data_IF_109306183962
#
_entry.id   IF_109306183962
#
_cell.length_a   1.000
_cell.length_b   1.000
_cell.length_c   1.000
_cell.angle_alpha   90.00
_cell.angle_beta   90.00
_cell.angle_gamma   90.00
#
_symmetry.space_group_name_H-M   'P 1'
#
loop_
_entity.id
_entity.type
_entity.pdbx_description
1 polymer ?
#
# COMPACT_ATOMS: atom_id res chain seq x y z
N UNK A 1 6.51 3.22 5.27
CA UNK A 1 6.12 1.94 5.19
C UNK A 1 6.11 1.30 6.17
N UNK A 2 5.37 -0.17 6.11
CA UNK A 2 5.19 -0.67 6.89
C UNK A 2 5.37 -1.98 6.35
N UNK A 3 6.31 -2.78 7.65
CA UNK A 3 6.12 -4.56 7.21
C UNK A 3 4.89 -5.31 8.22
N UNK A 4 4.18 -6.30 8.21
CA UNK A 4 3.59 -7.21 8.51
C UNK A 4 4.05 -8.70 9.00
N UNK A 5 4.34 -8.84 9.43
CA UNK A 5 4.34 -10.63 9.77
C UNK A 5 3.45 -11.60 10.81
N UNK A 6 2.75 -12.25 10.22
CA UNK A 6 1.53 -12.35 10.81
C UNK A 6 1.47 -13.39 11.95
N UNK A 7 2.69 -13.17 12.84
CA UNK A 7 2.70 -14.68 13.75
C UNK A 7 4.01 -14.22 14.53
N UNK A 8 5.10 -12.89 14.21
CA UNK A 8 6.23 -12.31 15.01
C UNK A 8 6.00 -11.27 14.80
N UNK A 9 7.32 -10.43 15.20
CA UNK A 9 7.37 -9.52 15.71
C UNK A 9 7.70 -8.23 14.31
N UNK A 10 6.40 -7.48 14.30
CA UNK A 10 6.66 -6.73 13.19
C UNK A 10 8.06 -5.77 13.00
N UNK A 11 8.51 -5.43 11.93
CA UNK A 11 9.56 -5.17 11.52
C UNK A 11 9.38 -3.60 10.67
N UNK A 12 9.06 -2.60 10.73
CA UNK A 12 8.82 -1.01 10.45
C UNK A 12 10.21 -0.63 10.09
N UNK A 13 10.05 -0.18 9.14
CA UNK A 13 11.27 0.29 7.94
C UNK A 13 10.89 2.28 7.46
N UNK A 14 10.98 2.91 8.39
CA UNK A 14 10.37 4.53 8.21
C UNK A 14 11.22 5.70 7.75
N UNK A 15 10.49 6.21 6.34
CA UNK A 15 11.14 6.51 5.58
C UNK A 15 10.27 8.11 5.62
N UNK A 16 10.79 9.40 4.98
CA UNK A 16 10.53 10.94 6.14
C UNK A 16 10.80 11.86 5.08
N UNK A 17 9.91 12.30 4.78
CA UNK A 17 10.28 13.42 3.78
C UNK A 17 11.55 14.34 3.96
N UNK A 18 12.33 14.32 3.34
CA UNK A 18 13.90 15.26 3.92
C UNK A 18 13.84 16.60 4.12
N UNK A 19 13.30 16.71 3.26
CA UNK A 19 12.54 18.95 3.09
C UNK A 19 11.67 19.21 3.96
N UNK A 20 10.38 18.08 4.06
CA UNK A 20 8.99 18.85 5.02
C UNK A 20 8.76 18.20 6.02
N UNK A 21 9.31 17.65 6.80
CA UNK A 21 9.26 16.20 7.46
C UNK A 21 10.31 16.50 9.06
N UNK A 22 10.93 17.21 9.05
CA UNK A 22 11.98 17.46 10.33
C UNK A 22 11.29 17.12 11.78
N UNK A 23 10.40 17.93 12.12
CA UNK A 23 9.68 17.44 13.11
C UNK A 23 9.54 16.08 13.09
N UNK A 24 8.65 15.28 12.46
CA UNK A 24 8.19 13.95 11.99
C UNK A 24 9.58 13.50 12.48
N UNK A 25 10.08 13.59 11.60
CA UNK A 25 11.78 12.64 11.89
C UNK A 25 12.45 12.63 13.23
N UNK A 26 12.23 14.05 14.10
CA UNK A 26 13.24 13.74 14.84
C UNK A 26 12.37 13.36 16.30
N UNK A 27 11.09 12.60 15.79
CA UNK A 27 10.35 12.09 16.85
C UNK A 27 10.05 11.01 16.30
N UNK A 28 10.05 10.05 15.10
CA UNK A 28 10.58 8.64 14.91
C UNK A 28 11.82 7.92 15.38
N UNK A 29 12.60 8.81 15.17
CA UNK A 29 14.10 8.96 16.04
C UNK A 29 13.63 8.37 17.32
N UNK A 30 13.50 9.01 18.15
CA UNK A 30 13.18 8.62 19.54
C UNK A 30 12.19 6.98 19.71
N UNK A 31 11.36 7.25 18.83
CA UNK A 31 10.44 5.26 18.94
C UNK A 31 12.08 4.49 18.32
N UNK A 32 12.52 4.59 17.45
CA UNK A 32 13.33 4.01 16.75
C UNK A 32 14.47 3.30 18.03
N UNK A 33 14.75 4.97 18.74
CA UNK A 33 15.68 4.33 19.98
C UNK A 33 14.83 3.42 21.28
N UNK A 34 13.93 3.56 21.21
CA UNK A 34 12.83 2.75 22.23
C UNK A 34 12.51 1.32 21.38
N UNK A 35 12.83 1.10 20.18
CA UNK A 35 12.18 -0.14 19.78
C UNK A 35 13.81 -0.63 18.44
N UNK A 36 14.71 -0.26 19.36
CA UNK A 36 15.87 -1.10 18.32
C UNK A 36 16.16 -2.34 17.33
N UNK A 37 15.29 -2.73 17.89
CA UNK A 37 15.41 -4.18 16.92
C UNK A 37 14.18 -4.40 16.27
N UNK A 38 13.38 -3.31 16.03
CA UNK A 38 12.09 -4.11 15.25
C UNK A 38 11.53 -2.66 14.49
N UNK A 39 12.06 -1.42 14.87
CA UNK A 39 11.62 -0.21 14.31
C UNK A 39 13.40 0.22 13.19
N UNK A 40 13.33 0.57 12.65
CA UNK A 40 14.20 1.32 11.63
C UNK A 40 14.00 2.70 11.12
N UNK A 41 14.57 3.74 11.62
CA UNK A 41 13.96 5.02 10.96
C UNK A 41 15.32 5.51 9.63
N UNK A 42 15.27 5.29 8.68
CA UNK A 42 16.25 5.15 7.25
C UNK A 42 16.47 7.16 7.84
N UNK A 43 18.28 7.90 7.82
CA UNK A 43 18.75 8.37 7.73
C UNK A 43 18.62 8.83 5.91
N UNK A 44 18.82 7.87 5.08
CA UNK A 44 18.64 8.14 3.70
C UNK A 44 17.10 8.72 3.57
N UNK A 45 17.32 10.15 3.75
CA UNK A 45 15.62 10.36 3.10
C UNK A 45 15.70 11.05 1.92
N UNK A 46 14.66 10.83 1.02
CA UNK A 46 14.43 10.97 -0.14
C UNK A 46 13.26 11.92 0.34
N UNK A 47 13.51 12.75 -1.19
CA UNK A 47 11.81 13.92 -1.08
C UNK A 47 10.74 13.62 -2.34
N UNK A 48 9.97 12.84 -1.98
CA UNK A 48 9.14 11.83 -2.77
C UNK A 48 8.14 12.53 -3.15
N UNK A 49 8.29 13.50 -4.30
CA UNK A 49 6.87 14.11 -4.40
C UNK A 49 6.16 13.30 -5.18
N UNK A 50 4.54 14.44 -5.33
CA UNK A 50 3.56 13.71 -5.69
C UNK A 50 3.89 13.31 -7.23
N UNK A 51 3.69 12.12 -7.74
CA UNK A 51 4.21 11.61 -9.07
C UNK A 51 5.67 11.32 -9.90
N UNK A 52 6.76 11.88 -8.41
CA UNK A 52 8.05 11.87 -9.22
C UNK A 52 8.79 10.21 -9.00
N UNK A 53 9.84 10.34 -9.80
CA UNK A 53 10.35 8.89 -9.57
C UNK A 53 11.35 8.46 -8.55
N UNK A 54 11.18 9.56 -7.45
CA UNK A 54 12.41 9.37 -6.40
C UNK A 54 11.49 8.20 -5.40
N UNK A 55 10.15 8.18 -5.61
CA UNK A 55 8.88 7.44 -4.34
C UNK A 55 9.57 6.06 -5.47
N UNK A 56 10.16 5.81 -6.48
CA UNK A 56 10.60 4.06 -6.38
C UNK A 56 11.84 3.78 -6.38
N UNK A 57 12.48 4.77 -6.74
CA UNK A 57 13.84 4.65 -5.73
C UNK A 57 14.07 4.97 -4.80
N UNK A 58 13.28 5.34 -3.82
CA UNK A 58 12.71 4.84 -2.53
C UNK A 58 12.79 3.67 -2.12
N UNK A 59 11.43 3.13 -2.83
CA UNK A 59 11.18 1.62 -2.53
C UNK A 59 12.30 0.41 -2.75
N UNK A 60 13.36 0.63 -3.86
CA UNK A 60 14.34 -0.35 -4.23
C UNK A 60 15.35 -0.11 -3.38
N UNK A 61 15.37 1.32 -2.92
CA UNK A 61 16.76 1.57 -1.56
C UNK A 61 16.70 0.61 -0.74
N UNK A 62 15.22 0.61 -0.01
CA UNK A 62 14.60 -0.10 1.41
C UNK A 62 14.27 -1.53 0.97
N UNK A 63 13.81 -1.87 -0.27
CA UNK A 63 14.04 -3.42 -0.71
C UNK A 63 16.03 -3.91 -0.32
N UNK A 64 16.86 -3.01 -0.72
CA UNK A 64 18.03 -3.49 -0.65
C UNK A 64 18.62 -3.93 0.62
N UNK A 65 18.27 -2.21 1.42
CA UNK A 65 18.54 -2.08 2.56
C UNK A 65 17.97 -3.38 3.57
N UNK A 66 16.56 -4.31 3.34
CA UNK A 66 16.14 -4.94 4.00
C UNK A 66 16.34 -6.41 3.91
N UNK A 67 17.07 -6.62 2.44
CA UNK A 67 17.84 -7.71 2.27
C UNK A 67 18.97 -8.31 2.78
N UNK A 68 19.97 -7.11 2.39
CA UNK A 68 21.29 -6.84 2.80
C UNK A 68 21.91 -6.44 4.23
N UNK A 69 21.40 -5.23 4.81
CA UNK A 69 21.71 -4.69 6.00
C UNK A 69 21.23 -4.93 7.36
N UNK A 70 19.49 -5.78 6.38
CA UNK A 70 18.50 -5.95 8.01
C UNK A 70 18.41 -7.60 7.67
N UNK A 71 19.57 -8.35 6.75
CA UNK A 71 19.80 -9.81 6.60
C UNK A 71 19.30 -10.90 8.14
N UNK A 72 19.28 -9.95 9.36
CA UNK A 72 18.84 -11.02 10.82
C UNK A 72 17.04 -10.84 10.94
N UNK A 73 16.34 -10.08 10.13
CA UNK A 73 15.55 -9.70 9.88
C UNK A 73 14.64 -10.49 8.91
N UNK A 74 13.72 -11.88 9.65
CA UNK A 74 12.89 -12.40 8.77
C UNK A 74 11.29 -11.75 8.41
N UNK A 75 11.13 -12.11 7.74
CA UNK A 75 9.82 -11.20 7.09
C UNK A 75 9.69 -11.78 5.49
N UNK A 76 8.57 -12.06 5.31
CA UNK A 76 7.87 -12.34 3.94
C UNK A 76 7.34 -12.24 2.98
N UNK A 77 6.59 -10.26 3.32
CA UNK A 77 5.82 -9.66 3.12
C UNK A 77 6.55 -8.18 2.74
N UNK A 78 6.50 -7.39 1.85
CA UNK A 78 6.80 -5.81 1.96
C UNK A 78 5.72 -5.37 1.84
N UNK A 79 4.97 -4.44 3.00
CA UNK A 79 3.74 -3.91 2.65
C UNK A 79 3.88 -2.34 2.47
N UNK A 80 3.67 -1.66 1.75
CA UNK A 80 3.99 0.02 1.67
C UNK A 80 2.56 0.94 2.50
N UNK A 81 3.13 1.42 3.43
CA UNK A 81 1.62 1.97 4.06
C UNK A 81 2.20 4.25 4.10
N UNK A 82 1.55 4.73 3.70
CA UNK A 82 1.39 5.88 4.00
C UNK A 82 0.50 6.74 5.57
N UNK A 83 0.97 7.51 6.22
CA UNK A 83 0.16 7.85 7.69
C UNK A 83 -1.12 8.19 7.13
N UNK A 84 -1.47 8.14 6.41
CA UNK A 84 -3.09 8.35 5.99
C UNK A 84 -3.95 6.90 5.85
N UNK A 85 -3.12 5.73 6.19
CA UNK A 85 -3.70 4.06 5.82
C UNK A 85 -3.75 3.63 7.31
N UNK A 86 -4.90 3.24 7.54
CA UNK A 86 -5.46 2.37 8.77
C UNK A 86 -5.85 0.92 8.10
N UNK A 87 -5.32 0.05 8.63
CA UNK A 87 -5.65 -1.33 8.95
C UNK A 87 -7.59 -1.73 9.37
N UNK A 88 -7.78 -2.15 8.66
CA UNK A 88 -9.76 -2.29 9.11
C UNK A 88 -9.56 -4.56 9.13
N UNK A 89 -8.80 -5.11 8.99
CA UNK A 89 -9.12 -6.70 8.59
C UNK A 89 -7.93 -7.53 8.53
N UNK A 90 -8.10 -8.59 8.85
CA UNK A 90 -6.63 -9.86 8.84
C UNK A 90 -7.18 -10.95 7.59
N UNK A 91 -6.11 -11.71 7.50
CA UNK A 91 -6.46 -12.09 6.03
C UNK A 91 -6.84 -13.82 6.12
N UNK A 92 -7.18 -14.38 5.02
CA UNK A 92 -6.79 -15.06 3.71
C UNK A 92 -7.74 -15.47 2.68
N UNK A 93 -7.53 -15.04 1.15
CA UNK A 93 -7.72 -15.72 0.02
C UNK A 93 -9.21 -15.55 -0.43
N UNK A 94 -9.78 -15.75 -1.13
CA UNK A 94 -9.18 -16.50 -3.01
C UNK A 94 -10.13 -16.35 -4.27
N UNK A 95 -10.00 -16.63 -5.41
CA UNK A 95 -10.77 -15.81 -6.37
C UNK A 95 -10.49 -16.44 -8.18
N UNK A 96 -9.56 -17.37 -8.16
CA UNK A 96 -9.34 -17.41 -9.81
C UNK A 96 -9.52 -18.66 -10.26
N UNK A 97 -10.48 -19.65 -10.33
CA UNK A 97 -10.99 -19.94 -11.23
C UNK A 97 -12.13 -19.89 -12.26
N UNK A 98 -12.65 -18.83 -12.32
CA UNK A 98 -14.04 -18.50 -12.55
C UNK A 98 -13.59 -17.59 -14.17
N UNK A 99 -14.72 -18.18 -15.39
CA UNK A 99 -14.96 -16.98 -16.56
C UNK A 99 -16.09 -16.13 -16.18
N UNK A 100 -16.28 -15.41 -16.53
CA UNK A 100 -16.99 -14.35 -16.59
C UNK A 100 -17.20 -13.85 -18.26
N UNK A 101 -18.16 -13.41 -18.72
CA UNK A 101 -18.46 -12.61 -20.03
C UNK A 101 -19.64 -11.67 -19.79
N UNK A 102 -19.28 -10.08 -20.06
CA UNK A 102 -20.47 -9.38 -20.06
C UNK A 102 -21.22 -9.21 -21.49
N UNK A 103 -22.69 -9.28 -21.40
CA UNK A 103 -23.35 -8.78 -22.87
C UNK A 103 -24.28 -7.41 -21.76
N UNK A 104 -23.96 -6.78 -22.84
CA UNK A 104 -24.64 -5.10 -22.30
C UNK A 104 -24.23 -4.75 -20.94
N UNK A 105 -25.15 -4.69 -20.24
CA UNK A 105 -24.57 -4.16 -18.82
C UNK A 105 -24.47 -4.70 -17.80
N UNK A 106 -24.64 -6.03 -18.00
CA UNK A 106 -24.47 -7.18 -16.96
C UNK A 106 -23.69 -7.77 -17.39
N UNK A 107 -22.70 -8.87 -16.34
CA UNK A 107 -21.88 -9.89 -16.52
C UNK A 107 -22.28 -11.09 -15.99
N UNK A 108 -22.10 -12.13 -16.95
CA UNK A 108 -22.71 -13.57 -16.35
C UNK A 108 -21.19 -14.22 -16.03
N UNK A 109 -21.50 -14.88 -15.22
CA UNK A 109 -20.75 -16.10 -14.74
C UNK A 109 -21.28 -17.09 -15.42
N UNK A 110 -19.79 -17.60 -16.57
CA UNK A 110 -19.82 -18.89 -17.47
C UNK A 110 -19.83 -19.99 -17.11
N UNK A 111 -18.59 -19.95 -16.40
CA UNK A 111 -18.28 -20.94 -15.69
C UNK A 111 -16.66 -21.40 -15.01
N UNK A 112 -15.64 -22.24 -15.26
CA UNK A 112 -14.57 -22.62 -15.29
C UNK A 112 -13.17 -21.84 -16.12
N UNK A 113 -12.29 -21.27 -16.12
CA UNK A 113 -11.60 -20.34 -17.61
C UNK A 113 -10.03 -20.89 -17.28
N UNK A 114 -9.16 -21.82 -18.41
CA UNK A 114 -7.50 -21.77 -18.01
C UNK A 114 -7.01 -20.87 -19.02
N UNK A 115 -5.60 -20.27 -18.40
CA UNK A 115 -5.06 -19.55 -19.26
C UNK A 115 -5.07 -19.80 -20.74
N UNK A 116 -4.64 -18.48 -21.48
CA UNK A 116 -3.86 -19.12 -23.15
C UNK A 116 -2.85 -18.04 -23.25
N UNK A 117 -2.31 -18.93 -23.98
CA UNK A 117 -0.54 -18.20 -24.30
C UNK A 117 -0.67 -16.60 -25.20
N UNK A 118 0.32 -15.95 -24.87
CA UNK A 118 0.47 -14.82 -26.07
C UNK A 118 1.13 -13.12 -25.13
N UNK A 119 0.83 -13.15 -23.62
CA UNK A 119 1.70 -11.63 -23.30
C UNK A 119 0.21 -10.67 -23.09
N UNK A 120 -0.08 -10.48 -21.96
CA UNK A 120 -0.29 -8.53 -21.71
C UNK A 120 -0.01 -7.75 -21.05
N UNK A 121 0.16 -6.42 -21.13
CA UNK A 121 0.67 -5.55 -20.42
C UNK A 121 -0.61 -5.02 -19.07
N UNK A 122 -0.43 -4.83 -17.94
CA UNK A 122 -0.81 -4.26 -16.23
C UNK A 122 -0.24 -3.25 -15.65
N UNK A 123 -1.46 -2.18 -15.35
CA UNK A 123 -0.80 -1.43 -14.06
C UNK A 123 -1.97 -1.00 -12.91
N UNK A 124 -1.87 -0.80 -12.44
CA UNK A 124 -2.09 -0.76 -11.06
C UNK A 124 -2.51 0.45 -9.67
N UNK A 125 -2.26 -0.36 -8.83
CA UNK A 125 -2.30 0.63 -7.32
C UNK A 125 -0.68 1.02 -7.37
N UNK A 126 -0.99 1.89 -6.92
CA UNK A 126 0.97 2.49 -6.02
C UNK A 126 1.03 1.40 -4.87
N UNK A 127 -0.15 1.24 -4.16
CA UNK A 127 -0.55 0.20 -2.67
C UNK A 127 0.06 -1.51 -3.13
N UNK A 128 1.19 -2.07 -2.73
CA UNK A 128 1.62 -3.21 -2.76
C UNK A 128 1.53 -3.89 -1.73
N UNK A 129 1.70 -5.01 -1.91
CA UNK A 129 1.80 -6.19 -1.27
C UNK A 129 2.97 -7.26 -1.84
N UNK A 130 4.55 -7.15 -1.77
CA UNK A 130 5.61 -7.95 -2.42
C UNK A 130 6.27 -8.47 -1.84
N UNK A 131 6.15 -9.82 -2.09
CA UNK A 131 6.76 -10.93 -1.61
C UNK A 131 8.23 -10.83 -1.63
N UNK A 132 9.15 -11.42 -0.41
CA UNK A 132 10.66 -11.39 -0.41
C UNK A 132 11.47 -11.68 -1.13
N UNK A 133 10.68 -12.74 -2.23
CA UNK A 133 11.77 -13.55 -3.20
C UNK A 133 11.45 -12.61 -4.39
N UNK A 134 10.38 -11.61 -4.64
CA UNK A 134 10.11 -10.44 -5.66
C UNK A 134 10.90 -9.39 -5.45
N UNK A 135 11.09 -8.47 -3.97
CA UNK A 135 12.03 -7.78 -3.66
C UNK A 135 13.15 -8.05 -3.80
N UNK A 136 13.66 -9.10 -3.87
CA UNK A 136 15.30 -9.76 -3.95
C UNK A 136 15.14 -9.85 -5.76
N UNK A 137 14.72 -10.38 -6.63
CA UNK A 137 14.42 -9.79 -7.86
C UNK A 137 14.70 -8.56 -8.20
N UNK A 138 14.03 -7.72 -7.78
CA UNK A 138 13.66 -6.42 -8.31
C UNK A 138 14.56 -5.53 -7.77
N UNK A 139 15.47 -5.73 -6.57
CA UNK A 139 16.48 -4.84 -5.84
C UNK A 139 17.95 -5.20 -5.52
N UNK A 140 18.26 -6.42 -5.96
CA UNK A 140 19.48 -7.23 -5.28
C UNK A 140 20.35 -6.85 -7.03
N UNK A 141 21.65 -5.99 -6.99
CA UNK A 141 22.32 -5.66 -7.85
C UNK A 141 22.91 -7.26 -8.35
N UNK A 142 23.43 -8.41 -7.84
CA UNK A 142 23.80 -9.73 -7.81
C UNK A 142 22.41 -10.31 -8.90
N UNK A 143 21.14 -9.29 -8.74
CA UNK A 143 20.49 -10.20 -9.66
C UNK A 143 20.39 -9.32 -11.44
N UNK A 144 21.03 -9.87 -12.05
CA UNK A 144 21.84 -8.73 -13.32
C UNK A 144 21.02 -9.33 -14.24
N UNK A 145 19.65 -9.08 -14.25
CA UNK A 145 18.49 -9.61 -15.29
C UNK A 145 18.34 -7.90 -15.92
N UNK A 146 18.59 -8.34 -17.33
CA UNK A 146 18.48 -6.72 -18.41
C UNK A 146 16.46 -6.06 -17.84
N UNK A 147 16.16 -7.70 -17.32
CA UNK A 147 14.51 -6.81 -17.45
C UNK A 147 14.38 -5.87 -16.53
N UNK A 148 15.35 -6.06 -14.93
CA UNK A 148 14.87 -5.40 -13.95
C UNK A 148 15.84 -3.95 -14.51
N UNK A 149 17.60 -4.02 -15.21
CA UNK A 149 17.65 -2.67 -15.23
C UNK A 149 17.58 -1.43 -16.55
N UNK A 150 16.50 -2.10 -17.42
CA UNK A 150 16.60 -2.14 -18.91
C UNK A 150 15.27 -1.05 -18.13
N UNK A 151 13.98 -1.94 -16.94
CA UNK A 151 12.82 -1.19 -16.69
C UNK A 151 13.53 -0.32 -15.59
N UNK A 152 14.50 -0.12 -14.57
CA UNK A 152 14.46 0.81 -13.63
C UNK A 152 15.34 2.25 -14.17
N UNK A 153 16.20 1.86 -15.49
CA UNK A 153 16.40 3.03 -16.46
C UNK A 153 14.93 3.40 -17.08
N UNK A 154 14.15 3.00 -17.75
CA UNK A 154 13.30 3.53 -17.91
C UNK A 154 12.09 4.72 -17.36
N UNK A 155 12.13 3.51 -15.74
CA UNK A 155 11.09 4.24 -14.83
C UNK A 155 11.41 5.26 -14.03
N UNK A 156 13.15 5.50 -14.15
CA UNK A 156 13.51 6.45 -13.51
C UNK A 156 12.98 8.20 -14.08
N UNK A 157 12.62 7.85 -15.45
CA UNK A 157 11.99 9.31 -16.71
C UNK A 157 10.22 9.02 -16.07
N UNK A 158 9.48 8.17 -15.66
CA UNK A 158 8.26 8.36 -15.61
C UNK A 158 7.59 9.08 -15.20
N UNK A 159 6.07 9.43 -14.95
CA UNK A 159 5.57 10.03 -13.81
C UNK A 159 4.63 8.93 -13.07
N UNK A 160 3.91 9.07 -12.12
CA UNK A 160 3.70 7.80 -11.10
C UNK A 160 4.35 6.42 -11.08
N UNK A 161 5.86 6.28 -11.25
CA UNK A 161 6.24 5.46 -11.92
C UNK A 161 5.89 4.06 -11.02
N UNK A 162 5.38 3.88 -9.63
CA UNK A 162 5.20 3.19 -8.48
C UNK A 162 3.84 2.24 -8.71
N UNK A 163 2.89 3.13 -9.79
CA UNK A 163 1.70 2.76 -10.38
C UNK A 163 1.99 1.67 -11.73
N UNK A 164 2.65 1.44 -12.07
CA UNK A 164 3.02 0.48 -13.03
C UNK A 164 4.51 -0.25 -12.89
N UNK A 165 5.31 0.17 -12.57
CA UNK A 165 7.03 -0.34 -12.36
C UNK A 165 7.15 -1.70 -11.85
N UNK A 166 6.23 -2.14 -10.66
CA UNK A 166 6.39 -3.52 -10.20
C UNK A 166 5.05 -4.32 -11.08
N UNK A 167 4.29 -4.14 -11.21
CA UNK A 167 3.15 -5.07 -12.35
C UNK A 167 3.91 -5.16 -13.50
N UNK A 168 4.43 -4.28 -14.08
CA UNK A 168 5.05 -4.49 -15.46
C UNK A 168 6.46 -5.44 -15.41
N UNK A 169 7.06 -5.49 -14.11
CA UNK A 169 8.39 -6.18 -13.33
C UNK A 169 7.33 -7.73 -13.39
N UNK A 170 7.04 -7.58 -12.68
CA UNK A 170 6.17 -8.80 -12.41
C UNK A 170 5.54 -9.55 -13.27
N UNK A 171 4.64 -8.99 -14.01
CA UNK A 171 3.85 -9.63 -15.75
C UNK A 171 4.85 -9.77 -16.64
N UNK A 172 6.36 -9.11 -16.66
CA UNK A 172 7.31 -9.58 -17.48
C UNK A 172 8.18 -10.70 -17.79
N UNK A 173 8.36 -11.16 -16.02
CA UNK A 173 9.02 -12.54 -15.36
C UNK A 173 8.63 -13.18 -14.76
N UNK A 174 9.66 -14.08 -13.96
CA UNK A 174 9.01 -15.31 -13.51
C UNK A 174 7.83 -15.72 -12.88
N UNK A 175 7.52 -13.99 -12.56
CA UNK A 175 6.75 -14.03 -10.83
C UNK A 175 4.93 -13.40 -11.89
N UNK A 176 4.96 -13.92 -13.41
CA UNK A 176 3.50 -13.79 -13.61
C UNK A 176 2.62 -14.11 -13.59
N UNK A 177 2.54 -15.64 -12.95
CA UNK A 177 1.62 -16.76 -12.82
C UNK A 177 1.31 -16.04 -11.08
N UNK A 178 2.04 -15.35 -10.54
CA UNK A 178 1.53 -15.21 -8.83
C UNK A 178 0.88 -14.26 -8.60
N UNK A 179 0.92 -12.78 -9.43
CA UNK A 179 0.01 -11.62 -9.56
C UNK A 179 -1.30 -11.91 -9.38
N UNK A 180 -1.69 -11.98 -7.74
CA UNK A 180 -2.81 -11.56 -7.55
C UNK A 180 -3.58 -10.28 -7.76
N UNK A 181 -4.38 -9.79 -8.56
CA UNK A 181 -5.30 -8.66 -9.17
C UNK A 181 -6.12 -8.17 -7.82
N UNK A 182 -5.36 -8.09 -6.66
CA UNK A 182 -5.96 -6.94 -5.53
C UNK A 182 -4.78 -6.47 -4.73
N UNK A 183 -4.91 -5.55 -4.20
CA UNK A 183 -4.36 -4.54 -3.35
C UNK A 183 -4.90 -4.67 -1.75
N UNK A 184 -5.76 -5.43 -1.58
CA UNK A 184 -6.83 -5.37 -0.52
C UNK A 184 -6.97 -4.19 0.66
N UNK A 185 -6.90 -2.83 -0.55
CA UNK A 185 -7.48 -1.58 -0.04
C UNK A 185 -8.64 -1.17 -0.68
N UNK A 186 -9.40 -0.66 0.73
CA UNK A 186 -10.66 0.18 0.43
C UNK A 186 -10.37 1.47 0.73
N UNK A 187 -10.50 2.02 -1.00
CA UNK A 187 -9.83 3.76 -1.09
C UNK A 187 -11.12 4.29 -1.33
N UNK A 188 -11.54 5.73 -0.99
CA UNK A 188 -12.24 6.51 -0.96
C UNK A 188 -12.40 7.53 -2.35
N UNK A 189 -12.42 6.77 -3.64
CA UNK A 189 -12.50 7.31 -4.86
C UNK A 189 -13.65 8.02 -4.59
N UNK A 190 -13.98 9.43 -4.90
CA UNK A 190 -15.71 9.69 -5.02
C UNK A 190 -15.61 10.83 -5.83
N UNK A 191 -15.23 10.31 -7.32
CA UNK A 191 -14.99 11.39 -8.43
C UNK A 191 -16.69 12.38 -8.59
N UNK A 192 -16.92 13.16 -9.11
CA UNK A 192 -15.01 14.04 -9.24
C UNK A 192 -14.33 14.65 -8.25
N UNK A 193 -14.89 14.33 -7.20
CA UNK A 193 -14.06 14.84 -5.84
C UNK A 193 -12.44 14.03 -5.97
N UNK A 194 -11.50 14.96 -5.60
CA UNK A 194 -10.40 14.88 -5.20
C UNK A 194 -9.54 14.41 -6.62
N UNK A 195 -10.29 15.01 -7.98
CA UNK A 195 -9.77 15.18 -9.17
C UNK A 195 -9.49 16.41 -9.30
N UNK A 196 -8.68 16.92 -9.18
CA UNK A 196 -8.42 18.77 -10.27
C UNK A 196 -7.11 19.01 -10.77
N UNK A 197 -7.48 19.19 -11.98
CA UNK A 197 -5.83 19.59 -12.69
C UNK A 197 -5.84 20.99 -12.51
N UNK A 198 -4.71 21.14 -11.33
CA UNK A 198 -4.09 22.19 -11.13
C UNK A 198 -2.97 22.66 -11.56
N UNK A 199 -2.93 22.89 -12.90
CA UNK A 199 -1.71 23.01 -13.61
C UNK A 199 -0.15 23.87 -13.26
N UNK A 200 -0.03 24.25 -11.84
CA UNK A 200 0.74 25.05 -11.51
C UNK A 200 1.61 24.67 -9.81
N UNK A 201 1.49 23.78 -9.39
CA UNK A 201 1.87 23.10 -7.89
C UNK A 201 2.84 22.02 -7.81
N UNK A 202 2.72 21.02 -8.60
CA UNK A 202 3.49 19.74 -8.49
C UNK A 202 4.31 19.05 -9.94
N UNK A 203 3.51 18.95 -10.87
CA UNK A 203 3.59 18.10 -12.26
C UNK A 203 2.94 18.70 -13.09
N UNK A 204 3.32 18.65 -14.63
CA UNK A 204 2.42 19.26 -15.35
C UNK A 204 2.02 18.07 -16.09
N UNK A 205 0.69 17.56 -14.92
CA UNK A 205 -0.46 16.44 -15.00
C UNK A 205 -1.43 16.28 -14.60
N UNK A 206 -2.54 16.27 -15.14
CA UNK A 206 -3.60 15.90 -14.30
C UNK A 206 -4.07 14.71 -12.86
N UNK A 207 -3.50 15.04 -11.90
CA UNK A 207 -3.84 14.40 -10.67
C UNK A 207 -5.31 13.75 -9.95
N UNK A 208 -5.50 12.72 -9.82
CA UNK A 208 -6.97 12.17 -9.11
C UNK A 208 -5.94 11.77 -7.36
N UNK A 209 -6.77 12.09 -6.30
CA UNK A 209 -6.21 11.80 -4.66
C UNK A 209 -7.57 11.37 -4.36
N UNK A 210 -7.73 10.08 -3.59
CA UNK A 210 -8.80 9.48 -2.65
C UNK A 210 -9.01 10.92 -1.92
N UNK A 211 -10.99 10.65 -1.86
CA UNK A 211 -11.13 11.63 -0.41
C UNK A 211 -10.85 11.03 0.63
N UNK A 212 -11.07 11.58 1.72
CA UNK A 212 -10.93 10.99 3.26
C UNK A 212 -12.10 10.67 3.75
N UNK A 213 -12.44 9.93 4.05
CA UNK A 213 -13.54 9.03 4.82
C UNK A 213 -14.69 10.21 5.75
N UNK A 214 -15.52 10.15 5.47
CA UNK A 214 -16.16 11.34 6.51
C UNK A 214 -17.77 11.37 6.45
N UNK A 215 -18.41 11.46 7.74
CA UNK A 215 -19.49 11.52 7.76
C UNK A 215 -20.57 9.81 7.91
N UNK A 216 -21.63 9.79 7.97
CA UNK A 216 -22.66 8.88 8.25
C UNK A 216 -22.23 7.66 7.27
N UNK A 217 -22.49 7.86 5.88
CA UNK A 217 -22.16 7.17 5.16
C UNK A 217 -21.03 6.71 4.69
N UNK A 218 -20.24 7.19 5.10
CA UNK A 218 -18.45 6.72 4.62
C UNK A 218 -18.17 5.26 5.78
N UNK A 219 -18.61 5.90 7.55
CA UNK A 219 -19.18 5.24 8.85
C UNK A 219 -19.82 3.76 8.51
N UNK A 220 -20.89 3.77 7.82
CA UNK A 220 -21.55 2.49 7.27
C UNK A 220 -21.24 1.77 5.85
N UNK A 221 -19.97 2.44 5.02
CA UNK A 221 -19.52 2.20 3.99
C UNK A 221 -17.88 1.23 4.62
N UNK A 222 -17.23 1.51 5.95
CA UNK A 222 -16.66 0.85 6.79
C UNK A 222 -17.06 -0.13 7.32
N UNK A 223 -17.97 0.36 8.42
CA UNK A 223 -18.70 -0.88 8.82
C UNK A 223 -18.96 -2.17 7.74
N UNK A 224 -19.78 -1.71 6.67
CA UNK A 224 -20.49 -2.87 6.29
C UNK A 224 -18.64 -3.35 5.22
N UNK A 225 -17.96 -3.47 5.19
CA UNK A 225 -16.26 -3.66 4.35
C UNK A 225 -15.86 -4.67 5.78
N UNK A 226 -15.81 -4.03 6.85
CA UNK A 226 -15.75 -4.95 7.99
C UNK A 226 -16.69 -6.13 8.33
N UNK A 227 -17.70 -5.99 8.31
CA UNK A 227 -18.48 -7.21 8.65
C UNK A 227 -18.73 -8.06 7.37
N UNK A 228 -18.41 -7.57 6.25
CA UNK A 228 -18.14 -8.92 5.07
C UNK A 228 -17.48 -9.53 5.29
N UNK A 229 -16.27 -9.13 6.25
CA UNK A 229 -14.95 -9.93 6.51
C UNK A 229 -15.57 -10.86 7.77
N UNK A 230 -16.33 -10.20 8.58
CA UNK A 230 -16.78 -11.38 10.00
C UNK A 230 -17.87 -12.30 9.22
N UNK A 231 -18.61 -12.11 8.51
CA UNK A 231 -19.17 -13.16 7.51
C UNK A 231 -18.74 -14.31 6.39
N UNK A 232 -17.94 -13.35 5.59
CA UNK A 232 -17.25 -14.31 4.20
C UNK A 232 -16.07 -14.19 4.28
N UNK A 233 -15.37 -14.90 5.40
CA UNK A 233 -13.22 -13.95 5.41
C UNK A 233 -13.07 -14.65 4.13
N UNK A 234 -13.49 -15.74 3.00
CA UNK A 234 -12.89 -15.97 2.05
C UNK A 234 -13.17 -15.10 0.89
N UNK A 235 -14.49 -14.07 0.99
CA UNK A 235 -14.78 -13.05 0.31
C UNK A 235 -14.03 -12.45 -1.01
N UNK A 236 -13.93 -12.57 -2.29
CA UNK A 236 -13.04 -11.93 -3.11
C UNK A 236 -13.30 -10.57 -3.17
N UNK A 237 -14.19 -9.54 -2.29
CA UNK A 237 -14.37 -8.16 -1.96
C UNK A 237 -13.26 -8.29 -0.92
N UNK A 238 -12.80 -9.10 0.01
CA UNK A 238 -11.83 -8.28 1.27
C UNK A 238 -11.27 -7.50 0.71
N UNK A 239 -11.23 -6.76 2.46
CA UNK A 239 -10.19 -5.29 1.98
C UNK A 239 -9.54 -5.16 3.56
N UNK A 240 -8.12 -4.73 3.58
CA UNK A 240 -7.44 -5.34 4.57
C UNK A 240 -7.00 -4.22 5.92
N UNK A 241 -6.87 -2.93 4.49
CA UNK A 241 -6.44 -1.61 4.49
C UNK A 241 -7.67 -0.43 4.02
N UNK A 242 -7.70 0.41 4.65
CA UNK A 242 -8.69 1.34 4.50
C UNK A 242 -7.79 2.80 3.98
N UNK A 243 -8.23 3.79 3.11
CA UNK A 243 -7.71 5.40 3.27
C UNK A 243 -8.35 5.82 1.63
N UNK A 244 -8.55 7.07 2.33
CA UNK A 244 -7.79 8.21 3.57
C UNK A 244 -8.43 8.22 4.83
N UNK A 245 -7.37 8.44 5.62
CA UNK A 245 -7.92 9.02 7.32
C UNK A 245 -7.46 10.35 7.47
N UNK A 246 -8.29 11.40 8.14
CA UNK A 246 -7.14 12.34 8.80
C UNK A 246 -8.01 13.49 9.91
N UNK A 247 -7.55 13.13 10.62
CA UNK A 247 -8.20 13.42 12.39
C UNK A 247 -8.11 15.02 12.07
N UNK A 248 -8.06 16.27 11.21
CA UNK A 248 -7.98 17.35 11.03
C UNK A 248 -9.79 17.66 10.76
N UNK A 249 -9.79 16.08 9.59
CA UNK A 249 -10.89 16.65 8.79
C UNK A 249 -12.28 15.42 9.23
N UNK A 250 -12.18 14.65 9.60
CA UNK A 250 -13.11 13.84 10.37
C UNK A 250 -12.36 12.71 11.55
N UNK A 251 -11.86 12.94 13.14
CA UNK A 251 -11.60 12.34 14.18
C UNK A 251 -12.25 11.45 14.56
N UNK A 252 -13.98 11.39 14.09
CA UNK A 252 -14.44 10.52 14.46
C UNK A 252 -14.63 8.94 13.36
N UNK A 253 -13.85 9.48 12.79
CA UNK A 253 -13.32 8.49 11.63
C UNK A 253 -12.35 7.58 12.13
N UNK A 254 -11.33 8.13 12.39
CA UNK A 254 -10.45 7.28 13.50
C UNK A 254 -10.55 6.81 14.79
N UNK A 255 -11.28 7.57 15.36
CA UNK A 255 -11.60 6.94 16.57
C UNK A 255 -12.63 5.69 16.24
N UNK A 256 -13.77 5.85 15.37
CA UNK A 256 -14.59 4.99 15.02
C UNK A 256 -13.47 3.39 14.19
N UNK A 257 -12.35 3.66 13.61
CA UNK A 257 -11.38 2.82 13.50
C UNK A 257 -10.63 1.81 14.59
N UNK A 258 -9.77 2.85 14.86
CA UNK A 258 -8.95 2.50 16.61
C UNK A 258 -9.85 1.75 17.27
N UNK A 259 -11.16 2.38 17.42
CA UNK A 259 -11.72 1.07 18.68
C UNK A 259 -12.92 -0.15 18.12
N UNK A 260 -13.38 0.16 17.16
CA UNK A 260 -13.97 -0.82 16.42
C UNK A 260 -13.58 -1.50 15.05
N UNK A 261 -12.58 -1.64 14.36
CA UNK A 261 -11.86 -2.03 13.90
C UNK A 261 -10.56 -2.45 14.47
N UNK A 262 -10.17 -2.16 15.16
CA UNK A 262 -8.43 -2.41 15.74
C UNK A 262 -9.19 -2.35 17.24
N UNK A 263 -10.15 -3.14 17.85
CA UNK A 263 -10.22 -3.11 19.53
C UNK A 263 -9.42 -2.47 20.32
N UNK A 264 -8.97 -1.16 20.20
CA UNK A 264 -8.27 -0.40 21.09
C UNK A 264 -9.01 0.23 21.79
N UNK A 265 -8.89 0.19 23.47
CA UNK A 265 -9.20 1.64 24.33
C UNK A 265 -8.89 3.00 23.69
N UNK A 266 -9.60 3.87 24.00
CA UNK A 266 -9.18 5.45 23.91
C UNK A 266 -8.79 5.79 25.08
N UNK A 267 -7.78 6.70 25.36
CA UNK A 267 -7.27 6.97 26.68
C UNK A 267 -8.46 7.66 27.32
N UNK A 268 -8.54 7.48 28.36
CA UNK A 268 -9.74 8.39 29.69
C UNK A 268 -9.30 9.54 29.32
N UNK A 269 -10.10 10.51 29.31
CA UNK A 269 -9.97 12.13 29.31
C UNK A 269 -9.09 12.56 30.94
N UNK A 270 -8.32 12.66 31.14
CA UNK A 270 -7.84 13.02 32.37
C UNK A 270 -8.82 13.53 33.15
N UNK A 271 -8.76 12.75 34.45
CA UNK A 271 -9.46 13.32 35.23
C UNK A 271 -9.46 14.77 35.80
N UNK A 272 -10.71 15.72 35.80
CA UNK A 272 -10.97 16.88 36.27
C UNK A 272 -10.10 17.11 37.25
N UNK A 273 -9.15 17.56 37.66
CA UNK A 273 -9.50 17.99 39.16
C UNK A 273 -9.96 19.17 39.54
N UNK A 274 -10.84 18.82 40.50
CA UNK A 274 -12.07 19.35 41.15
C UNK A 274 -11.72 19.81 42.54
#
# INVERSE_FOLDING_TARGET
MLLMEAEKADFPIISLNQSKSEYLYSKFQKIAHLLPNNVYVTPNRRNPVWGAPELLSLMLDIMQDLLTNFSSWKWDFLINLSETDMPIVFIKSQGLGKAFFQCGDYVWLLGDRQPMDGVVLHGGSDWLILPRYFCAYAALPEQQDSLVRDLVAWFANVILPVESFFHTLAYNSAFCELVVNSNLRFVNWQRPRGCSCRLNQTADWCGCSPSVFSGPRDLYRLHKAHLLHSAEPTSPQLQMFARKFDSTIDVAMVNYAEVHLLGRELPEPPATLA
#
